data_IF_347348487540
#
_entry.id   IF_347348487540
#
_cell.length_a   1.000
_cell.length_b   1.000
_cell.length_c   1.000
_cell.angle_alpha   90.00
_cell.angle_beta   90.00
_cell.angle_gamma   90.00
#
_symmetry.space_group_name_H-M   'P 1'
#
loop_
_entity.id
_entity.type
_entity.pdbx_description
1 polymer ?
#
# COMPACT_ATOMS: atom_id res chain seq x y z
N UNK A 1 44.32 34.81 -32.33
CA UNK A 1 45.22 33.95 -31.58
C UNK A 1 44.56 32.60 -30.92
N UNK A 2 45.03 31.38 -32.24
CA UNK A 2 46.05 30.55 -31.88
C UNK A 2 46.79 30.77 -30.78
N UNK A 3 46.23 29.21 -30.10
CA UNK A 3 47.20 28.35 -29.66
C UNK A 3 46.82 27.02 -29.32
N UNK A 4 47.03 26.24 -29.70
CA UNK A 4 47.02 24.58 -29.97
C UNK A 4 48.39 24.26 -29.31
N UNK A 5 48.57 23.70 -27.99
CA UNK A 5 50.14 22.71 -27.77
C UNK A 5 49.96 20.92 -27.35
N UNK A 6 50.25 20.59 -28.26
CA UNK A 6 50.27 18.96 -27.82
C UNK A 6 51.79 19.16 -27.24
N UNK A 7 51.71 18.06 -26.42
CA UNK A 7 53.12 17.06 -26.24
C UNK A 7 53.00 16.12 -25.54
N UNK A 8 52.70 14.27 -25.73
CA UNK A 8 53.46 13.66 -26.09
C UNK A 8 53.99 13.30 -24.56
N UNK A 9 53.55 11.76 -24.27
CA UNK A 9 54.62 10.27 -23.89
C UNK A 9 55.48 10.12 -22.49
N UNK A 10 55.22 9.41 -21.61
CA UNK A 10 55.99 8.71 -21.19
C UNK A 10 55.80 7.34 -20.44
N UNK A 11 56.42 6.74 -20.32
CA UNK A 11 55.84 5.50 -20.63
C UNK A 11 56.43 4.13 -19.60
N UNK A 12 56.00 2.96 -18.49
CA UNK A 12 56.60 2.45 -17.81
C UNK A 12 56.72 2.75 -16.36
N UNK A 13 56.70 2.21 -15.08
CA UNK A 13 56.48 0.39 -14.78
C UNK A 13 56.08 0.30 -13.88
N UNK A 14 55.31 -1.32 -13.75
CA UNK A 14 54.91 -1.87 -12.25
C UNK A 14 53.56 -1.98 -11.82
N UNK A 15 53.12 -3.40 -11.79
CA UNK A 15 53.58 -4.50 -11.32
C UNK A 15 52.83 -4.43 -9.89
N UNK A 16 51.80 -5.08 -9.93
CA UNK A 16 50.49 -4.99 -8.81
C UNK A 16 49.55 -5.54 -9.13
N UNK A 17 49.41 -7.13 -9.21
CA UNK A 17 47.99 -7.96 -9.05
C UNK A 17 47.67 -7.42 -7.73
N UNK A 18 46.64 -6.22 -7.39
CA UNK A 18 45.37 -6.36 -5.83
C UNK A 18 44.62 -7.34 -6.35
N UNK A 19 45.08 -9.08 -5.39
CA UNK A 19 44.01 -9.29 -5.45
C UNK A 19 43.06 -8.92 -4.11
N UNK A 20 41.58 -8.25 -5.02
CA UNK A 20 40.69 -8.45 -4.39
C UNK A 20 40.22 -9.50 -3.43
N UNK A 21 40.58 -9.49 -2.20
CA UNK A 21 40.09 -10.32 -0.93
C UNK A 21 38.31 -9.16 -1.11
N UNK A 22 37.34 -10.38 -1.85
CA UNK A 22 36.31 -10.05 -1.41
C UNK A 22 35.91 -10.18 -0.26
N UNK A 23 35.88 -9.41 0.80
CA UNK A 23 35.27 -9.47 2.29
C UNK A 23 33.74 -9.30 1.43
N UNK A 24 33.07 -10.98 1.41
CA UNK A 24 31.78 -10.92 1.57
C UNK A 24 31.22 -9.92 2.84
N UNK A 25 30.91 -9.30 2.44
CA UNK A 25 29.55 -8.10 3.28
C UNK A 25 28.32 -8.94 3.35
N UNK A 26 28.33 -10.34 3.75
CA UNK A 26 26.93 -10.65 4.30
C UNK A 26 26.02 -9.70 4.25
N UNK A 27 25.33 -9.85 3.00
CA UNK A 27 23.89 -8.44 3.24
C UNK A 27 23.06 -8.65 4.63
N UNK A 28 22.94 -8.38 5.44
CA UNK A 28 21.77 -9.09 6.58
C UNK A 28 20.79 -8.94 5.72
N UNK A 29 20.47 -10.25 6.30
CA UNK A 29 19.16 -10.36 5.38
C UNK A 29 18.29 -9.47 6.24
N UNK A 30 17.31 -8.97 5.67
CA UNK A 30 16.55 -7.59 5.78
C UNK A 30 15.27 -8.38 6.57
N UNK A 31 15.55 -8.03 7.83
CA UNK A 31 14.71 -8.06 9.14
C UNK A 31 13.52 -7.57 8.70
N UNK A 32 12.66 -8.52 8.68
CA UNK A 32 11.03 -8.61 8.23
C UNK A 32 10.36 -7.28 9.65
N UNK A 33 10.43 -6.36 8.91
CA UNK A 33 10.04 -4.94 9.71
C UNK A 33 9.20 -5.48 10.96
N UNK A 34 9.14 -5.49 11.67
CA UNK A 34 8.02 -5.99 12.77
C UNK A 34 7.51 -4.66 13.63
N UNK A 35 6.03 -4.68 13.08
CA UNK A 35 5.02 -3.18 13.76
C UNK A 35 4.58 -4.12 15.21
N UNK A 36 4.51 -2.88 15.92
CA UNK A 36 4.10 -3.89 17.38
C UNK A 36 4.45 -5.04 17.95
N UNK A 37 5.59 -5.67 17.19
CA UNK A 37 6.07 -7.17 17.19
C UNK A 37 5.35 -8.07 16.33
N UNK A 38 4.99 -7.53 15.80
CA UNK A 38 4.08 -8.27 14.52
C UNK A 38 4.95 -8.50 13.10
N UNK A 39 5.59 -9.77 13.34
CA UNK A 39 6.49 -9.66 12.13
C UNK A 39 5.51 -9.39 10.48
N UNK A 40 6.29 -8.41 9.29
CA UNK A 40 5.76 -8.24 8.25
C UNK A 40 5.11 -9.40 7.91
N UNK A 41 4.12 -9.46 7.01
CA UNK A 41 3.75 -10.86 6.66
C UNK A 41 2.82 -12.12 7.20
N UNK A 42 2.61 -11.39 8.80
CA UNK A 42 1.85 -11.92 9.60
C UNK A 42 0.50 -11.34 10.05
N UNK A 43 -0.69 -11.83 10.38
CA UNK A 43 -1.58 -11.55 11.48
C UNK A 43 -0.94 -11.90 12.73
N UNK A 44 -1.59 -11.00 13.69
CA UNK A 44 -0.80 -10.95 15.14
C UNK A 44 -2.35 -10.78 15.91
N UNK A 45 -2.83 -11.85 17.10
CA UNK A 45 -3.34 -11.48 18.06
C UNK A 45 -3.47 -11.22 19.29
N UNK A 46 -3.16 -10.27 20.03
CA UNK A 46 -3.00 -9.48 21.30
C UNK A 46 -3.75 -10.15 22.32
N UNK A 47 -3.26 -10.40 23.87
CA UNK A 47 -3.68 -11.09 24.57
C UNK A 47 -5.02 -10.05 25.07
N UNK A 48 -5.13 -9.08 24.99
CA UNK A 48 -6.48 -7.93 25.19
C UNK A 48 -6.04 -7.17 24.26
N UNK A 49 -7.23 -6.05 24.11
CA UNK A 49 -7.79 -4.61 23.28
C UNK A 49 -6.59 -3.87 23.84
N UNK A 50 -5.21 -4.27 23.78
CA UNK A 50 -4.17 -3.13 23.62
C UNK A 50 -2.93 -3.83 22.82
N UNK A 51 -1.60 -3.18 22.99
CA UNK A 51 -0.37 -3.62 22.08
C UNK A 51 0.22 -4.33 23.14
N UNK A 52 -0.01 -4.45 24.14
CA UNK A 52 0.63 -6.13 25.12
C UNK A 52 1.59 -5.62 25.26
N UNK A 53 2.46 -4.75 25.15
CA UNK A 53 4.10 -3.78 25.39
C UNK A 53 4.70 -4.79 23.61
N UNK A 54 3.95 -4.57 22.99
CA UNK A 54 4.24 -5.37 21.58
C UNK A 54 4.58 -6.08 21.58
N UNK A 55 3.73 -7.60 22.68
CA UNK A 55 3.44 -9.08 22.29
C UNK A 55 2.56 -9.97 21.94
N UNK A 56 2.27 -9.93 20.92
CA UNK A 56 1.02 -10.80 20.55
C UNK A 56 1.16 -12.00 20.94
N UNK A 57 -0.03 -12.63 21.05
CA UNK A 57 -0.15 -14.44 21.79
C UNK A 57 -0.52 -14.71 20.61
N UNK A 58 -1.02 -14.65 19.16
CA UNK A 58 -0.78 -15.12 18.04
C UNK A 58 -0.27 -14.90 16.93
N UNK A 59 0.14 -15.43 16.17
CA UNK A 59 0.65 -15.58 14.99
C UNK A 59 0.73 -16.12 13.61
N UNK A 60 -0.36 -15.84 12.44
CA UNK A 60 -0.36 -16.65 11.67
C UNK A 60 0.36 -15.88 10.26
N UNK A 61 0.83 -16.86 9.57
CA UNK A 61 1.40 -16.49 8.63
C UNK A 61 0.70 -17.25 7.36
N UNK A 62 0.44 -18.83 7.17
CA UNK A 62 -0.01 -18.89 6.19
C UNK A 62 -1.33 -18.83 5.61
N UNK A 63 -1.95 -18.80 4.36
CA UNK A 63 -3.44 -18.89 3.98
C UNK A 63 -3.85 -20.17 4.46
N UNK A 64 -5.09 -19.92 4.26
CA UNK A 64 -5.95 -21.12 4.77
C UNK A 64 -6.62 -20.93 6.40
N UNK A 65 -7.77 -21.88 6.91
CA UNK A 65 -8.68 -21.12 8.00
C UNK A 65 -7.29 -21.49 8.95
N UNK A 66 -6.99 -21.00 10.27
CA UNK A 66 -6.77 -21.96 11.38
C UNK A 66 -7.98 -21.62 12.47
N UNK A 67 -8.48 -22.83 13.17
CA UNK A 67 -9.10 -22.83 14.20
C UNK A 67 -8.50 -22.53 15.67
N UNK A 68 -9.50 -21.25 16.04
CA UNK A 68 -8.85 -20.59 17.56
C UNK A 68 -9.47 -21.30 18.55
N UNK A 69 -9.13 -21.65 20.22
CA UNK A 69 -9.12 -22.54 20.72
C UNK A 69 -8.82 -21.28 22.39
N UNK A 70 -9.75 -21.46 23.38
CA UNK A 70 -9.06 -20.57 24.42
C UNK A 70 -9.21 -19.03 24.11
N UNK A 71 -9.50 -18.14 23.29
CA UNK A 71 -9.86 -16.91 23.23
C UNK A 71 -11.22 -16.43 24.12
N UNK A 72 -10.79 -15.32 24.89
CA UNK A 72 -12.61 -14.74 25.70
C UNK A 72 -12.04 -13.52 25.28
N UNK A 73 -13.04 -13.02 25.72
CA UNK A 73 -12.99 -11.24 26.01
C UNK A 73 -12.75 -10.24 24.47
N UNK A 74 -12.27 -9.06 24.91
CA UNK A 74 -11.78 -8.21 23.79
C UNK A 74 -10.37 -8.20 23.43
N UNK A 75 -9.64 -8.84 22.48
CA UNK A 75 -8.28 -9.11 22.10
C UNK A 75 -7.85 -7.70 20.34
N UNK A 76 -6.92 -7.28 20.86
CA UNK A 76 -6.81 -6.94 19.47
C UNK A 76 -6.50 -7.63 18.23
N UNK A 77 -6.96 -7.79 16.93
CA UNK A 77 -6.47 -8.19 15.76
C UNK A 77 -5.87 -7.56 15.00
N UNK A 78 -4.52 -7.38 14.37
CA UNK A 78 -3.45 -6.92 13.54
C UNK A 78 -3.24 -7.54 12.25
N UNK A 79 -3.45 -6.72 10.96
CA UNK A 79 -2.63 -7.27 10.42
C UNK A 79 -1.94 -6.88 9.44
N UNK A 80 -0.30 -7.46 9.96
CA UNK A 80 0.83 -6.68 9.30
C UNK A 80 1.32 -7.68 8.04
N UNK A 81 -0.04 -8.37 7.56
CA UNK A 81 0.67 -8.87 5.91
C UNK A 81 1.01 -8.17 5.08
N UNK A 82 1.42 -8.54 3.66
CA UNK A 82 1.59 -7.84 2.84
C UNK A 82 0.91 -8.37 1.22
N UNK A 83 1.05 -7.59 0.32
CA UNK A 83 0.76 -8.08 -0.81
C UNK A 83 -1.12 -8.85 -1.29
N UNK A 84 -1.35 -7.70 -0.33
CA UNK A 84 -3.51 -7.77 -0.68
C UNK A 84 -3.57 -8.71 0.01
N UNK A 85 -2.96 -9.36 1.60
CA UNK A 85 -3.73 -10.53 1.90
C UNK A 85 -4.37 -9.99 2.85
N UNK A 86 -5.68 -10.85 3.42
CA UNK A 86 -6.78 -10.21 4.57
C UNK A 86 -6.75 -11.37 5.55
N UNK A 87 -7.23 -10.62 6.44
CA UNK A 87 -7.70 -11.66 7.43
C UNK A 87 -8.97 -11.43 7.76
N UNK A 88 -10.24 -12.81 8.09
CA UNK A 88 -11.23 -12.56 8.14
C UNK A 88 -11.20 -13.41 9.77
N UNK A 89 -12.09 -12.83 10.48
CA UNK A 89 -12.73 -13.28 11.82
C UNK A 89 -14.20 -14.16 11.93
N UNK A 90 -14.22 -15.81 12.10
CA UNK A 90 -15.17 -16.52 11.81
C UNK A 90 -15.61 -17.13 12.99
N UNK A 91 -17.16 -16.99 12.60
CA UNK A 91 -17.61 -17.55 14.15
C UNK A 91 -18.23 -18.93 13.74
N UNK A 92 -18.06 -19.71 12.90
CA UNK A 92 -17.76 -21.12 12.62
C UNK A 92 -16.04 -21.55 12.55
N UNK A 93 -15.73 -22.88 12.92
CA UNK A 93 -14.77 -23.54 12.64
C UNK A 93 -14.57 -23.32 10.69
N UNK A 94 -13.10 -23.47 10.55
CA UNK A 94 -12.72 -24.05 9.21
C UNK A 94 -12.92 -22.74 8.18
N UNK A 95 -13.30 -21.53 8.68
CA UNK A 95 -13.43 -20.30 7.94
C UNK A 95 -14.51 -20.28 7.56
N UNK A 96 -15.70 -21.34 7.89
CA UNK A 96 -16.89 -20.61 7.97
C UNK A 96 -17.65 -19.32 8.73
N UNK A 97 -18.30 -18.90 7.66
CA UNK A 97 -19.32 -17.79 8.40
C UNK A 97 -18.54 -16.56 9.34
N UNK A 98 -17.53 -16.39 8.04
CA UNK A 98 -16.79 -15.27 8.31
C UNK A 98 -17.32 -13.64 8.37
N UNK A 99 -16.84 -12.40 9.17
CA UNK A 99 -17.28 -11.74 8.92
C UNK A 99 -16.01 -10.51 8.00
N UNK A 100 -16.35 -8.94 7.92
CA UNK A 100 -15.77 -8.19 6.73
C UNK A 100 -14.02 -8.75 7.11
N UNK A 101 -13.56 -8.63 5.73
CA UNK A 101 -11.82 -8.87 5.75
C UNK A 101 -11.30 -7.61 6.25
N UNK A 102 -10.38 -7.63 7.32
CA UNK A 102 -9.29 -6.64 7.21
C UNK A 102 -7.87 -6.74 7.11
N UNK A 103 -7.81 -5.28 5.75
CA UNK A 103 -6.67 -5.54 5.21
C UNK A 103 -5.68 -5.28 5.63
N UNK A 104 -4.22 -5.27 5.20
CA UNK A 104 -2.72 -4.59 6.19
C UNK A 104 -2.80 -3.48 6.36
N UNK A 105 -2.35 -3.67 7.60
CA UNK A 105 -2.04 -2.27 8.33
C UNK A 105 -3.38 -1.79 8.98
N UNK A 106 -3.93 -2.75 9.34
CA UNK A 106 -5.09 -2.49 10.41
C UNK A 106 -4.89 -3.17 11.05
N UNK A 107 -5.73 -2.42 12.44
CA UNK A 107 -6.28 -3.50 13.77
C UNK A 107 -7.53 -3.26 13.65
N UNK A 108 -8.00 -3.62 14.70
CA UNK A 108 -9.26 -3.86 15.97
C UNK A 108 -9.33 -4.90 16.72
N UNK A 109 -10.11 -3.73 17.54
CA UNK A 109 -10.22 -4.41 18.95
C UNK A 109 -11.97 -5.56 18.89
N UNK A 110 -11.23 -6.69 18.71
CA UNK A 110 -12.79 -7.54 19.09
C UNK A 110 -13.18 -8.91 19.88
N UNK A 111 -14.14 -8.95 20.82
CA UNK A 111 -14.42 -10.11 21.40
C UNK A 111 -14.69 -11.02 20.36
N UNK A 112 -13.14 -12.06 20.69
CA UNK A 112 -13.22 -12.99 19.88
C UNK A 112 -13.56 -14.51 20.74
N UNK A 113 -14.37 -13.85 22.07
CA UNK A 113 -15.49 -15.27 22.57
C UNK A 113 -15.88 -15.84 21.46
N UNK A 114 -16.72 -15.46 20.56
CA UNK A 114 -18.10 -15.66 19.59
C UNK A 114 -16.95 -16.18 18.68
N UNK A 115 -15.23 -16.09 18.19
CA UNK A 115 -14.49 -16.12 17.10
C UNK A 115 -14.34 -17.99 16.93
N UNK A 116 -14.68 -18.34 16.58
CA UNK A 116 -14.19 -19.91 16.28
C UNK A 116 -12.90 -20.04 15.07
N UNK A 117 -12.87 -18.94 14.06
CA UNK A 117 -10.98 -19.03 13.21
C UNK A 117 -11.08 -18.07 12.80
N UNK A 118 -10.01 -18.08 12.17
CA UNK A 118 -9.21 -16.78 11.26
C UNK A 118 -9.14 -17.98 9.87
N UNK A 119 -9.43 -16.76 8.84
CA UNK A 119 -9.06 -17.12 7.59
C UNK A 119 -8.44 -16.09 7.48
N UNK A 120 -7.03 -16.32 6.72
CA UNK A 120 -5.46 -15.70 6.13
C UNK A 120 -6.13 -15.96 4.49
N UNK A 121 -6.15 -15.07 3.79
CA UNK A 121 -5.96 -15.72 2.35
C UNK A 121 -5.53 -14.25 1.69
N UNK A 122 -5.15 -14.16 0.38
CA UNK A 122 -5.03 -13.31 -0.29
C UNK A 122 -6.93 -13.11 -0.50
N UNK A 123 -7.79 -11.81 -0.37
CA UNK A 123 -8.79 -11.51 -0.81
C UNK A 123 -8.82 -12.15 -2.29
N UNK A 124 -10.31 -12.97 -2.20
CA UNK A 124 -10.70 -12.78 -2.90
C UNK A 124 -11.74 -11.72 -3.99
N UNK A 125 -10.57 -10.48 -3.83
CA UNK A 125 -10.89 -9.42 -4.40
C UNK A 125 -10.60 -9.90 -6.10
N UNK A 126 -12.01 -9.55 -6.86
CA UNK A 126 -12.25 -10.44 -7.70
C UNK A 126 -11.25 -9.27 -8.99
N UNK A 127 -10.88 -8.31 -8.28
CA UNK A 127 -10.02 -6.93 -8.86
C UNK A 127 -9.43 -5.98 -8.52
N UNK A 128 -8.29 -5.24 -8.56
CA UNK A 128 -7.92 -4.40 -8.14
C UNK A 128 -8.74 -3.20 -7.74
N UNK A 129 -9.65 -3.40 -8.43
CA UNK A 129 -11.13 -1.84 -8.13
C UNK A 129 -11.31 -1.89 -6.92
N UNK A 130 -11.93 -3.40 -6.56
CA UNK A 130 -12.21 -4.05 -4.93
C UNK A 130 -11.37 -3.81 -4.36
N UNK A 131 -10.35 -4.27 -4.54
CA UNK A 131 -8.58 -3.57 -3.39
C UNK A 131 -8.50 -2.53 -3.29
N UNK A 132 -8.40 -1.74 -3.97
CA UNK A 132 -8.75 -0.10 -3.73
C UNK A 132 -9.46 0.12 -2.77
N UNK A 133 -10.81 -0.37 -3.61
CA UNK A 133 -12.27 0.28 -2.79
C UNK A 133 -12.47 -0.02 -1.44
N UNK A 134 -11.80 -1.15 -0.94
CA UNK A 134 -11.58 -2.43 0.26
C UNK A 134 -10.30 -1.22 1.44
N UNK A 135 -9.77 -0.94 0.87
CA UNK A 135 -8.56 -0.42 1.40
C UNK A 135 -8.70 0.86 1.72
N UNK A 136 -9.73 1.70 0.97
CA UNK A 136 -10.26 3.03 1.13
C UNK A 136 -11.08 3.06 2.41
N UNK A 137 -11.85 2.34 2.87
CA UNK A 137 -13.27 1.81 3.19
C UNK A 137 -12.67 1.64 4.66
N UNK A 138 -11.46 0.54 4.43
CA UNK A 138 -10.78 -0.04 5.87
C UNK A 138 -10.12 0.89 6.54
N UNK A 139 -9.42 1.79 5.76
CA UNK A 139 -9.56 3.35 6.17
C UNK A 139 -9.53 4.41 7.31
N UNK A 140 -11.39 3.94 7.13
CA UNK A 140 -12.60 5.30 7.78
C UNK A 140 -12.87 6.41 6.43
N UNK A 141 -12.46 6.00 5.44
CA UNK A 141 -13.22 6.86 4.18
C UNK A 141 -14.51 6.34 3.86
N UNK A 142 -15.89 7.24 4.03
CA UNK A 142 -17.16 6.87 3.03
C UNK A 142 -16.85 6.04 2.27
N UNK A 143 -18.26 4.84 1.57
CA UNK A 143 -18.31 4.51 0.26
C UNK A 143 -18.44 5.70 -0.88
N UNK A 144 -18.62 6.79 -0.44
CA UNK A 144 -18.57 7.79 -1.60
C UNK A 144 -17.32 8.14 -1.66
N UNK A 145 -16.62 8.84 -1.06
CA UNK A 145 -15.17 9.34 -1.17
C UNK A 145 -14.36 8.10 -1.45
N UNK A 146 -13.98 6.66 -1.05
CA UNK A 146 -13.58 6.05 -1.47
C UNK A 146 -13.48 5.42 -3.18
N UNK A 147 -15.12 5.61 -3.56
CA UNK A 147 -15.18 5.37 -4.87
C UNK A 147 -15.07 6.88 -5.71
N UNK A 148 -14.80 7.94 -5.53
CA UNK A 148 -14.10 8.84 -5.74
C UNK A 148 -12.90 8.64 -6.06
N UNK A 149 -11.86 8.22 -5.08
CA UNK A 149 -10.25 7.92 -5.44
C UNK A 149 -10.13 6.78 -6.19
N UNK A 150 -11.05 6.27 -6.24
CA UNK A 150 -10.90 4.37 -7.08
C UNK A 150 -10.83 5.23 -8.07
N UNK A 151 -12.04 5.95 -8.70
CA UNK A 151 -12.40 6.54 -10.12
C UNK A 151 -11.73 7.80 -10.86
N UNK A 152 -10.27 7.91 -9.82
CA UNK A 152 -9.83 8.86 -10.37
C UNK A 152 -8.35 7.78 -10.64
N UNK A 153 -8.09 6.93 -9.74
CA UNK A 153 -7.03 5.93 -10.14
C UNK A 153 -7.75 5.09 -11.59
N UNK A 154 -8.64 4.53 -11.16
CA UNK A 154 -8.92 4.29 -13.10
C UNK A 154 -8.97 5.09 -14.38
N UNK A 155 -8.78 6.04 -13.94
CA UNK A 155 -8.82 7.68 -15.20
C UNK A 155 -7.08 7.32 -15.82
N UNK A 156 -6.24 7.19 -14.49
CA UNK A 156 -4.92 7.52 -14.34
C UNK A 156 -4.46 6.04 -15.18
N UNK A 157 -4.93 4.95 -14.55
CA UNK A 157 -4.04 3.84 -14.92
C UNK A 157 -4.36 2.55 -16.01
N UNK A 158 -5.79 3.48 -16.00
CA UNK A 158 -6.93 2.59 -16.81
C UNK A 158 -7.64 1.92 -15.82
N UNK A 159 -8.96 1.07 -16.72
CA UNK A 159 -9.85 0.47 -16.15
C UNK A 159 -9.83 -0.33 -15.03
N UNK A 160 -8.70 -0.99 -15.34
CA UNK A 160 -8.51 -2.19 -13.64
C UNK A 160 -7.80 -1.75 -12.49
N UNK A 161 -7.71 -0.44 -12.52
CA UNK A 161 -6.55 0.01 -11.69
C UNK A 161 -4.62 -0.33 -11.61
N UNK A 162 -4.06 -0.32 -12.83
CA UNK A 162 -2.95 -1.37 -12.48
C UNK A 162 -1.76 -0.03 -12.27
N UNK A 163 -1.41 -0.90 -11.03
CA UNK A 163 -0.21 -0.80 -10.20
C UNK A 163 1.40 -0.72 -11.12
N UNK A 164 1.33 -1.39 -12.03
CA UNK A 164 2.34 -1.54 -13.12
C UNK A 164 2.27 -0.50 -14.54
N UNK A 165 1.19 0.19 -14.13
CA UNK A 165 0.69 1.23 -15.21
C UNK A 165 2.09 2.38 -16.07
N UNK A 166 2.46 2.28 -16.57
CA UNK A 166 3.63 2.85 -17.22
C UNK A 166 2.95 3.91 -18.69
N UNK A 167 3.13 5.55 -18.32
CA UNK A 167 2.64 6.60 -19.29
C UNK A 167 3.32 6.02 -21.01
N UNK A 168 2.78 6.22 -21.64
CA UNK A 168 3.79 5.55 -22.60
C UNK A 168 4.25 7.55 -23.31
N UNK A 169 6.09 6.87 -23.07
CA UNK A 169 6.93 7.88 -23.67
C UNK A 169 7.23 8.99 -22.81
N UNK A 170 6.10 8.62 -21.44
CA UNK A 170 6.51 9.81 -20.23
C UNK A 170 6.65 9.88 -19.14
N UNK A 171 6.50 10.29 -17.88
CA UNK A 171 7.50 9.61 -16.47
C UNK A 171 5.96 8.70 -15.62
N UNK A 172 4.94 9.19 -16.21
CA UNK A 172 4.29 8.52 -14.89
C UNK A 172 4.36 7.16 -14.95
N UNK A 173 4.11 6.35 -13.78
CA UNK A 173 4.12 5.35 -13.26
C UNK A 173 3.19 5.21 -12.25
N UNK A 174 2.45 3.83 -11.96
CA UNK A 174 1.32 3.23 -11.19
C UNK A 174 0.20 3.77 -10.87
N UNK A 175 -0.68 3.42 -9.90
CA UNK A 175 -1.47 3.94 -9.60
C UNK A 175 -2.30 5.30 -9.94
N UNK A 176 -1.76 6.15 -9.71
CA UNK A 176 -1.75 7.66 -9.82
C UNK A 176 -0.92 8.69 -10.28
N UNK A 177 -0.36 7.87 -11.57
CA UNK A 177 0.83 8.03 -12.70
C UNK A 177 1.53 9.30 -12.17
N UNK A 178 2.58 8.92 -10.90
CA UNK A 178 3.94 9.45 -10.01
C UNK A 178 5.18 9.63 -11.67
N UNK A 179 5.54 11.05 -11.38
CA UNK A 179 6.17 11.10 -12.35
C UNK A 179 7.83 10.49 -11.78
N UNK A 180 8.68 9.75 -12.52
CA UNK A 180 9.84 9.80 -12.59
C UNK A 180 10.58 10.85 -12.58
N UNK A 181 11.53 10.82 -12.13
CA UNK A 181 12.18 12.10 -11.79
C UNK A 181 11.34 13.15 -10.78
N UNK A 182 10.37 12.59 -10.28
CA UNK A 182 9.42 13.27 -9.56
C UNK A 182 9.35 12.70 -8.15
N UNK A 183 7.76 12.64 -8.05
CA UNK A 183 7.33 11.73 -7.07
C UNK A 183 7.12 10.03 -7.24
N UNK A 184 8.03 9.67 -7.96
CA UNK A 184 7.90 8.46 -8.28
C UNK A 184 9.14 8.16 -7.74
N UNK A 185 10.36 8.47 -7.58
CA UNK A 185 11.85 8.06 -7.25
C UNK A 185 12.99 9.41 -6.58
N UNK A 186 12.62 10.39 -6.99
CA UNK A 186 13.65 11.53 -6.76
C UNK A 186 13.17 12.53 -5.41
N UNK A 187 11.91 12.94 -5.20
CA UNK A 187 11.44 13.92 -4.16
C UNK A 187 11.78 13.02 -2.97
N UNK A 188 12.78 14.32 -2.42
CA UNK A 188 12.74 13.64 -0.50
C UNK A 188 11.70 13.51 0.23
N UNK A 189 11.15 12.65 0.71
CA UNK A 189 10.47 12.11 1.74
C UNK A 189 9.05 12.10 0.97
N UNK A 190 8.87 12.16 -0.28
CA UNK A 190 7.24 12.54 -1.00
C UNK A 190 7.90 11.85 -2.35
N UNK A 191 8.22 10.17 -2.25
CA UNK A 191 8.10 9.55 -3.40
C UNK A 191 7.75 8.28 -3.09
N UNK A 192 7.63 7.15 -4.13
CA UNK A 192 6.91 5.72 -3.89
C UNK A 192 7.99 4.84 -4.08
N UNK A 193 9.04 4.97 -3.87
CA UNK A 193 10.45 4.58 -4.54
C UNK A 193 10.81 4.29 -2.56
N UNK A 194 10.82 5.51 -2.12
CA UNK A 194 11.30 5.78 -0.87
C UNK A 194 10.27 5.43 0.08
N UNK A 195 9.17 5.50 -0.07
CA UNK A 195 8.51 5.06 0.83
C UNK A 195 8.51 3.26 0.95
N UNK A 196 8.44 3.22 -0.66
CA UNK A 196 8.55 1.33 -0.35
C UNK A 196 9.86 0.76 0.47
N UNK A 197 10.50 1.45 0.18
CA UNK A 197 11.97 1.40 0.84
C UNK A 197 11.57 1.10 2.73
N UNK A 198 11.01 2.09 3.15
CA UNK A 198 10.67 1.88 4.42
C UNK A 198 9.54 1.32 5.15
N UNK A 199 8.90 0.68 4.43
CA UNK A 199 7.96 -0.69 4.29
C UNK A 199 8.91 -1.51 3.80
N UNK A 200 9.61 -1.58 3.39
CA UNK A 200 10.09 -3.49 2.90
C UNK A 200 9.56 -3.85 1.92
N UNK A 201 8.50 -2.98 1.26
CA UNK A 201 7.72 -2.87 0.30
C UNK A 201 8.19 -3.47 -1.68
N UNK A 202 7.19 -3.34 -2.41
CA UNK A 202 7.46 -3.43 -3.78
C UNK A 202 6.93 -2.28 -4.30
N UNK A 203 7.50 -1.15 -4.71
CA UNK A 203 7.05 -0.01 -4.97
C UNK A 203 5.86 0.19 -6.34
N UNK A 204 6.05 -1.36 -6.98
CA UNK A 204 4.67 -2.05 -7.62
C UNK A 204 3.70 -2.57 -7.51
N UNK A 205 3.52 -2.72 -5.94
CA UNK A 205 2.02 -3.35 -5.38
C UNK A 205 1.50 -2.31 -5.34
N UNK A 206 0.28 -2.87 -5.66
CA UNK A 206 -0.89 -2.25 -5.50
C UNK A 206 -1.04 -1.53 -3.90
N UNK A 207 -1.33 -2.16 -2.63
CA UNK A 207 -1.26 -1.89 -1.91
C UNK A 207 -0.20 -1.01 -1.36
N UNK A 208 0.94 -0.87 -1.37
CA UNK A 208 2.24 0.20 -1.11
C UNK A 208 2.04 1.51 -1.74
N UNK A 209 1.38 1.39 -3.20
CA UNK A 209 0.62 2.62 -3.90
C UNK A 209 -0.12 3.04 -3.07
N UNK A 210 -1.26 2.25 -3.09
CA UNK A 210 -2.42 3.05 -2.14
C UNK A 210 -1.67 3.36 -0.65
N UNK A 211 -1.04 3.01 0.29
CA UNK A 211 -0.44 3.32 1.36
C UNK A 211 0.37 4.70 1.45
N UNK A 212 0.86 5.12 0.26
CA UNK A 212 1.61 5.56 -0.51
C UNK A 212 0.87 7.29 -0.86
N UNK A 213 -0.14 6.80 -1.19
CA UNK A 213 -1.55 8.18 -1.49
C UNK A 213 -2.02 8.51 -0.16
N UNK A 214 -2.03 7.44 0.82
CA UNK A 214 -2.87 7.97 2.09
C UNK A 214 -1.94 8.70 3.07
N UNK A 215 -0.25 8.13 2.89
CA UNK A 215 0.89 8.83 3.72
C UNK A 215 0.89 10.20 3.19
N UNK A 216 0.37 10.49 2.00
CA UNK A 216 0.84 11.79 0.77
C UNK A 216 -0.09 12.52 1.82
N UNK A 217 -1.62 12.38 1.84
CA UNK A 217 -2.98 12.68 2.12
C UNK A 217 -3.02 13.62 3.70
N UNK A 218 -2.34 12.70 4.41
CA UNK A 218 -1.64 12.85 5.47
C UNK A 218 -0.80 13.88 6.07
N UNK A 219 0.19 13.91 5.50
CA UNK A 219 1.16 14.28 5.48
C UNK A 219 1.35 16.05 4.66
N UNK A 220 0.53 16.18 3.67
CA UNK A 220 0.90 17.04 3.29
C UNK A 220 -0.69 17.62 3.03
N UNK A 221 -0.91 18.68 3.66
CA UNK A 221 -2.49 19.30 3.55
C UNK A 221 -2.73 19.91 1.69
N UNK A 222 -1.64 20.52 1.29
CA UNK A 222 -2.09 20.53 -0.02
C UNK A 222 -2.41 19.77 -1.33
N UNK A 223 -2.45 18.32 -1.18
CA UNK A 223 -2.71 17.06 -1.97
C UNK A 223 -4.39 16.87 -1.17
N UNK A 224 -4.95 17.59 -0.47
CA UNK A 224 -6.84 17.92 -0.40
C UNK A 224 -7.34 17.05 1.04
N UNK A 225 -6.24 16.46 1.54
CA UNK A 225 -7.14 15.36 2.56
C UNK A 225 -8.54 15.92 2.95
N UNK A 226 -8.81 17.68 3.42
CA UNK A 226 -9.92 17.84 4.20
C UNK A 226 -10.80 18.11 3.04
N UNK A 227 -10.94 18.77 1.84
CA UNK A 227 -11.92 18.60 1.26
C UNK A 227 -12.35 16.91 0.71
N UNK A 228 -11.60 16.12 0.28
CA UNK A 228 -11.62 14.90 0.21
C UNK A 228 -12.62 14.75 1.30
N UNK A 229 -12.26 14.50 2.75
CA UNK A 229 -12.87 13.89 3.59
C UNK A 229 -14.67 14.81 3.75
N UNK A 230 -14.18 16.06 3.59
CA UNK A 230 -15.61 17.07 3.48
C UNK A 230 -16.90 16.47 2.74
N UNK A 231 -16.02 15.95 1.67
CA UNK A 231 -17.45 15.21 0.43
C UNK A 231 -18.35 14.47 0.87
N UNK A 232 -19.50 14.58 0.57
CA UNK A 232 -20.98 13.74 0.87
C UNK A 232 -21.59 13.32 -0.58
N UNK A 233 -21.01 13.59 -1.34
CA UNK A 233 -21.37 12.83 -2.71
C UNK A 233 -19.94 12.20 -3.75
N UNK A 234 -20.39 11.19 -4.45
CA UNK A 234 -19.20 10.35 -5.32
C UNK A 234 -18.55 11.88 -6.42
N UNK A 235 -19.49 12.23 -6.41
CA UNK A 235 -19.08 13.48 -7.42
C UNK A 235 -17.91 14.32 -6.87
N UNK A 236 -18.31 15.05 -5.48
CA UNK A 236 -17.35 15.79 -4.63
C UNK A 236 -16.49 14.92 -4.30
N UNK A 237 -16.09 14.03 -3.67
CA UNK A 237 -15.36 13.31 -3.05
C UNK A 237 -14.14 12.84 -5.06
N UNK A 238 -14.85 12.33 -6.10
CA UNK A 238 -14.28 12.60 -7.21
C UNK A 238 -13.16 13.98 -7.50
N UNK A 239 -14.19 15.04 -7.51
CA UNK A 239 -13.20 16.12 -7.50
C UNK A 239 -12.60 16.81 -6.98
N UNK A 240 -12.90 16.84 -5.82
CA UNK A 240 -11.51 16.54 -4.39
C UNK A 240 -10.47 15.77 -4.64
N UNK A 241 -10.41 14.65 -5.22
CA UNK A 241 -9.23 14.18 -5.13
C UNK A 241 -8.46 14.19 -7.01
N UNK A 242 -9.48 14.71 -7.75
CA UNK A 242 -8.69 14.90 -9.01
C UNK A 242 -8.27 16.79 -8.98
N UNK A 243 -8.85 17.26 -8.27
CA UNK A 243 -8.57 18.69 -8.15
C UNK A 243 -7.15 19.20 -7.28
N UNK A 244 -7.06 17.77 -6.37
CA UNK A 244 -5.86 18.53 -5.40
C UNK A 244 -4.48 17.50 -5.12
N UNK A 245 -5.72 16.01 -5.26
CA UNK A 245 -4.00 14.76 -5.49
C UNK A 245 -3.10 14.86 -6.69
N UNK A 246 -4.41 14.76 -8.10
CA UNK A 246 -3.76 14.36 -9.20
C UNK A 246 -3.32 16.06 -9.64
N UNK A 247 -4.01 16.94 -9.67
CA UNK A 247 -3.62 18.17 -10.00
C UNK A 247 -3.66 18.41 -12.13
N UNK A 248 -4.62 17.45 -11.91
CA UNK A 248 -4.40 17.49 -13.76
C UNK A 248 -5.19 19.11 -14.59
N UNK A 249 -4.28 19.26 -15.36
CA UNK A 249 -4.97 19.98 -16.32
C UNK A 249 -6.29 19.65 -17.09
N UNK A 250 -6.24 19.14 -18.19
CA UNK A 250 -7.81 18.95 -18.64
C UNK A 250 -7.80 17.43 -18.22
N UNK A 251 -8.80 17.26 -17.11
CA UNK A 251 -8.93 16.36 -16.22
C UNK A 251 -9.75 15.42 -16.67
N UNK A 252 -10.78 15.25 -17.69
CA UNK A 252 -11.82 14.39 -17.71
C UNK A 252 -12.75 14.23 -16.93
N UNK A 253 -13.07 15.13 -15.91
CA UNK A 253 -13.91 14.95 -14.71
C UNK A 253 -15.16 13.93 -14.93
N UNK A 254 -15.51 14.19 -16.15
CA UNK A 254 -17.05 13.54 -16.68
C UNK A 254 -16.79 11.68 -16.83
N UNK A 255 -15.67 11.38 -17.05
CA UNK A 255 -15.48 9.89 -17.43
C UNK A 255 -14.69 9.38 -15.49
N UNK A 256 -14.10 10.27 -15.03
CA UNK A 256 -13.52 9.81 -13.81
C UNK A 256 -14.87 9.55 -12.64
N UNK A 257 -15.76 10.61 -12.47
CA UNK A 257 -17.03 10.65 -12.18
C UNK A 257 -17.95 9.14 -12.40
N UNK A 258 -17.78 8.72 -13.68
CA UNK A 258 -17.96 7.53 -14.15
C UNK A 258 -17.88 6.40 -13.88
N UNK A 259 -16.20 6.24 -13.84
CA UNK A 259 -15.78 5.00 -12.53
C UNK A 259 -15.88 5.30 -11.95
N UNK A 260 -16.05 6.49 -11.06
CA UNK A 260 -16.36 6.65 -9.47
C UNK A 260 -17.79 6.01 -9.16
N UNK A 261 -18.98 6.15 -9.81
CA UNK A 261 -20.15 5.67 -9.54
C UNK A 261 -20.17 4.01 -10.14
N UNK A 262 -19.52 3.79 -11.42
CA UNK A 262 -19.60 2.28 -10.95
C UNK A 262 -18.79 1.62 -10.02
N UNK A 263 -17.89 2.11 -9.35
CA UNK A 263 -17.02 1.15 -8.26
C UNK A 263 -18.08 1.72 -6.79
N UNK A 264 -19.02 2.82 -6.68
CA UNK A 264 -19.83 3.39 -5.58
C UNK A 264 -21.21 2.14 -6.07
N UNK A 265 -22.05 1.73 -7.05
CA UNK A 265 -22.91 0.74 -7.65
C UNK A 265 -22.14 -0.77 -6.82
N UNK A 266 -21.17 -0.84 -7.34
CA UNK A 266 -20.94 -2.18 -7.36
C UNK A 266 -20.36 -2.67 -6.03
N UNK A 267 -19.81 -1.80 -5.07
CA UNK A 267 -19.30 -2.33 -3.93
C UNK A 267 -19.60 -1.46 -3.07
N UNK A 268 -20.61 0.32 -2.94
CA UNK A 268 -20.53 1.07 -2.21
C UNK A 268 -22.01 0.41 -1.46
N UNK A 269 -22.95 -0.02 -1.93
CA UNK A 269 -24.14 -0.38 -1.40
C UNK A 269 -24.22 -1.05 -0.05
#
# INVERSE_FOLDING_TARGET
MRQLASKTIATTVGGGALALASIGLGVPAAHAETTHGCPSGYVCIYPGASWNNDIPSLKFYNYGATNLSEQYGAHRVFNNQTDGAVVQLCTAYDGGSCGAAQVPGWYADVDLTPINSVLLGKSAQANNQQAAYNFLVSIGYSSKQASGVVGNLMQESGPSVDPNATQAGGPGRGIAQWSVGGRWDTYANDNVVWYANKLGMSPWSLELQLRFIQYELDTYSYYGKGPLVASTTVYDGTVAFQDYFEGCGDCNTPQRVAYANQIYDTYGG
#
